data_IF_511500268953
#
_entry.id   IF_511500268953
#
_cell.length_a   1.000
_cell.length_b   1.000
_cell.length_c   1.000
_cell.angle_alpha   90.00
_cell.angle_beta   90.00
_cell.angle_gamma   90.00
#
_symmetry.space_group_name_H-M   'P 1'
#
loop_
_entity.id
_entity.type
_entity.pdbx_description
1 polymer ?
#
# COMPACT_ATOMS: atom_id res chain seq x y z
N UNK A 1 -13.07 33.87 1.78
CA UNK A 1 -12.24 32.60 1.88
C UNK A 1 -12.65 31.17 1.19
N UNK A 2 -11.63 31.04 0.43
CA UNK A 2 -11.81 29.51 -0.52
C UNK A 2 -12.05 28.40 0.32
N UNK A 3 -12.96 27.89 0.11
CA UNK A 3 -13.37 26.81 0.13
C UNK A 3 -12.00 26.11 -0.14
N UNK A 4 -11.37 25.22 0.71
CA UNK A 4 -10.14 24.52 0.91
C UNK A 4 -11.10 23.14 0.82
N UNK A 5 -11.72 22.57 -0.26
CA UNK A 5 -11.97 21.25 -0.59
C UNK A 5 -10.81 20.53 -0.64
N UNK A 6 -11.77 19.93 0.72
CA UNK A 6 -10.42 18.44 1.00
C UNK A 6 -10.63 17.53 0.37
N UNK A 7 -9.81 17.55 -0.90
CA UNK A 7 -9.81 16.87 -2.42
C UNK A 7 -9.31 15.52 -1.73
N UNK A 8 -9.19 14.61 -1.69
CA UNK A 8 -8.99 13.07 -1.81
C UNK A 8 -7.40 13.50 -2.39
N UNK A 9 -6.90 14.74 -3.55
CA UNK A 9 -5.32 14.62 -4.32
C UNK A 9 -4.61 15.14 -3.03
N UNK A 10 -5.04 16.15 -1.97
CA UNK A 10 -4.06 16.65 -1.12
C UNK A 10 -3.53 15.04 -0.16
N UNK A 11 -4.45 14.64 0.08
CA UNK A 11 -3.91 12.97 0.81
C UNK A 11 -3.25 12.60 0.07
N UNK A 12 -3.19 11.54 -1.17
CA UNK A 12 -2.29 11.42 -1.85
C UNK A 12 -0.96 12.01 -2.04
N UNK A 13 -1.05 13.97 -2.43
CA UNK A 13 -0.08 14.25 -2.17
C UNK A 13 1.13 13.97 -0.85
N UNK A 14 0.15 14.46 -0.05
CA UNK A 14 1.09 14.54 1.04
C UNK A 14 1.83 12.54 1.52
N UNK A 15 0.67 11.69 1.25
CA UNK A 15 1.28 10.20 1.68
C UNK A 15 2.18 9.89 0.50
N UNK A 16 2.28 10.53 -1.07
CA UNK A 16 3.77 10.02 -2.10
C UNK A 16 4.91 11.03 -1.42
N UNK A 17 4.85 12.18 -0.82
CA UNK A 17 5.54 13.21 -0.51
C UNK A 17 6.83 12.48 0.86
N UNK A 18 5.66 11.80 2.01
CA UNK A 18 6.08 11.10 2.67
C UNK A 18 6.60 9.94 2.67
N UNK A 19 6.49 9.33 1.20
CA UNK A 19 7.24 7.95 0.73
C UNK A 19 8.84 8.56 0.39
N UNK A 20 8.52 9.43 -0.63
CA UNK A 20 9.43 9.68 -1.32
C UNK A 20 10.51 10.15 0.22
N UNK A 21 10.46 10.83 1.29
CA UNK A 21 11.55 11.22 2.45
C UNK A 21 11.67 10.01 3.18
N UNK A 22 10.75 8.80 2.64
CA UNK A 22 11.31 7.92 3.30
C UNK A 22 12.55 7.10 2.63
N UNK A 23 12.19 7.10 1.00
CA UNK A 23 13.04 6.72 0.01
C UNK A 23 14.30 7.02 0.36
N UNK A 24 14.55 8.69 0.89
CA UNK A 24 15.90 9.25 1.14
C UNK A 24 16.41 8.63 2.12
N UNK A 25 15.92 8.45 3.42
CA UNK A 25 16.77 8.62 4.80
C UNK A 25 16.75 6.88 4.36
N UNK A 26 16.36 5.64 3.55
CA UNK A 26 16.29 4.11 3.00
C UNK A 26 18.04 4.69 2.43
N UNK A 27 17.89 5.46 1.39
CA UNK A 27 18.85 5.82 0.65
C UNK A 27 20.28 6.75 1.45
N UNK A 28 20.07 7.60 2.56
CA UNK A 28 20.49 7.80 3.30
C UNK A 28 22.03 6.98 4.25
N UNK A 29 20.86 6.11 4.44
CA UNK A 29 21.41 4.54 5.27
C UNK A 29 22.02 3.47 4.05
N UNK A 30 21.57 3.28 2.98
CA UNK A 30 21.97 2.72 2.13
C UNK A 30 23.77 2.56 2.27
N UNK A 31 24.62 3.49 2.22
CA UNK A 31 26.18 3.53 2.37
C UNK A 31 26.77 2.70 3.68
N UNK A 32 25.57 2.10 4.80
CA UNK A 32 25.99 1.32 5.25
C UNK A 32 25.26 0.16 5.19
N UNK A 33 23.74 -0.19 5.11
CA UNK A 33 23.37 -1.43 4.27
C UNK A 33 22.32 -1.23 3.75
N UNK A 34 22.50 -2.08 1.92
CA UNK A 34 21.84 -1.36 1.07
C UNK A 34 20.73 -2.24 0.77
N UNK A 35 20.71 -2.99 1.89
CA UNK A 35 19.48 -3.99 2.05
C UNK A 35 18.41 -3.10 2.63
N UNK A 36 18.30 -2.21 2.68
CA UNK A 36 17.27 -1.20 3.60
C UNK A 36 16.28 -0.55 2.06
N UNK A 37 17.44 0.05 1.67
CA UNK A 37 16.83 0.74 0.18
C UNK A 37 16.11 -0.12 -0.75
N UNK A 38 16.69 -1.67 -1.03
CA UNK A 38 16.59 -2.47 -2.40
C UNK A 38 14.70 -3.25 -1.52
N UNK A 39 14.96 -3.16 0.20
CA UNK A 39 13.62 -3.83 0.71
C UNK A 39 12.55 -2.51 0.45
N UNK A 40 12.64 -1.30 0.34
CA UNK A 40 11.91 -0.28 0.07
C UNK A 40 11.13 -0.14 -1.36
N UNK A 41 12.20 -0.49 -2.00
CA UNK A 41 11.87 -0.42 -3.47
C UNK A 41 10.95 -1.69 -3.94
N UNK A 42 11.04 -2.89 -3.61
CA UNK A 42 10.46 -4.04 -3.29
C UNK A 42 8.96 -3.81 -2.84
N UNK A 43 8.96 -3.39 -1.57
CA UNK A 43 8.07 -2.90 -0.93
C UNK A 43 7.14 -1.77 -1.62
N UNK A 44 7.59 -0.87 -2.05
CA UNK A 44 6.96 0.48 -3.41
C UNK A 44 6.47 -0.22 -4.15
N UNK A 45 6.97 -1.61 -5.00
CA UNK A 45 6.31 -2.13 -6.09
C UNK A 45 5.47 -2.79 -5.81
N UNK A 46 5.50 -3.46 -4.80
CA UNK A 46 4.31 -4.63 -4.15
C UNK A 46 2.89 -3.58 -3.78
N UNK A 47 3.59 -2.72 -2.93
CA UNK A 47 2.29 -1.53 -2.73
C UNK A 47 1.84 -0.79 -3.71
N UNK A 48 2.42 -0.54 -4.77
CA UNK A 48 1.52 -0.04 -6.64
C UNK A 48 0.86 -1.14 -6.75
N UNK A 49 1.28 -2.53 -6.68
CA UNK A 49 0.25 -3.10 -7.28
C UNK A 49 -0.76 -3.26 -6.24
N UNK A 50 -1.10 -3.55 -5.12
CA UNK A 50 -1.92 -2.94 -4.19
C UNK A 50 -3.27 -2.50 -4.56
N UNK A 51 -2.71 -1.11 -5.05
CA UNK A 51 -2.99 -0.35 -5.18
C UNK A 51 -4.06 -0.74 -6.44
N UNK A 52 -3.21 -0.45 -7.84
CA UNK A 52 -4.22 -1.24 -8.75
C UNK A 52 -5.52 -2.20 -8.70
N UNK A 53 -4.91 -2.86 -7.48
CA UNK A 53 -5.94 -4.02 -7.54
C UNK A 53 -6.73 -3.40 -6.59
N UNK A 54 -7.11 -2.33 -5.74
CA UNK A 54 -7.99 -1.81 -4.97
C UNK A 54 -8.72 -0.81 -6.29
N UNK A 55 -8.14 -0.15 -6.94
CA UNK A 55 -9.01 0.64 -7.98
C UNK A 55 -9.77 -0.68 -8.89
N UNK A 56 -9.07 -1.56 -9.31
CA UNK A 56 -9.90 -2.56 -10.22
C UNK A 56 -10.81 -3.63 -9.40
N UNK A 57 -11.39 -3.70 -7.78
CA UNK A 57 -11.78 -4.21 -6.93
C UNK A 57 -12.99 -3.07 -7.13
N UNK A 58 -12.81 -1.85 -6.89
CA UNK A 58 -13.67 -0.53 -6.64
C UNK A 58 -14.31 -0.91 -8.17
N UNK A 59 -13.47 -0.34 -9.31
CA UNK A 59 -14.31 -0.75 -10.60
C UNK A 59 -15.41 -1.69 -10.34
N UNK A 60 -14.99 -2.81 -10.08
CA UNK A 60 -16.19 -4.00 -10.19
C UNK A 60 -17.33 -3.86 -9.71
N UNK A 61 -16.63 -3.00 -8.41
CA UNK A 61 -18.10 -3.22 -7.42
C UNK A 61 -19.02 -1.72 -7.92
N UNK A 62 -18.45 -0.90 -8.32
CA UNK A 62 -19.43 0.73 -9.17
C UNK A 62 -20.19 -0.24 -10.26
N UNK A 63 -19.43 -1.21 -11.15
CA UNK A 63 -19.89 -1.94 -12.38
C UNK A 63 -21.68 -2.37 -11.36
N UNK A 64 -21.48 -3.20 -10.78
CA UNK A 64 -22.23 -4.14 -9.88
C UNK A 64 -22.78 -2.99 -9.57
N UNK A 65 -23.11 -2.35 -9.05
CA UNK A 65 -24.24 -1.04 -8.64
C UNK A 65 -24.94 -0.86 -9.57
N UNK A 66 -24.53 -0.83 -11.00
CA UNK A 66 -25.30 -0.26 -12.12
C UNK A 66 -26.09 -1.54 -12.72
N UNK A 67 -26.66 -2.12 -12.30
CA UNK A 67 -27.03 -3.51 -12.67
C UNK A 67 -28.51 -3.60 -11.78
N UNK A 68 -30.03 -3.04 -12.47
CA UNK A 68 -31.17 -2.83 -11.78
C UNK A 68 -31.56 -3.65 -10.99
N UNK A 69 -31.57 -5.18 -11.70
CA UNK A 69 -31.82 -6.27 -10.68
C UNK A 69 -31.32 -7.04 -9.57
N UNK A 70 -32.26 -6.86 -8.61
CA UNK A 70 -31.46 -7.09 -7.23
C UNK A 70 -30.41 -8.52 -6.86
N UNK A 71 -31.39 -9.79 -8.25
CA UNK A 71 -30.85 -11.11 -7.89
C UNK A 71 -29.01 -11.27 -8.07
N UNK A 72 -28.72 -10.36 -9.29
CA UNK A 72 -27.90 -10.07 -10.29
C UNK A 72 -26.76 -9.53 -9.84
N UNK A 73 -27.35 -8.11 -9.53
CA UNK A 73 -26.92 -7.53 -8.38
C UNK A 73 -26.17 -8.11 -7.24
N UNK A 74 -26.29 -9.00 -6.65
CA UNK A 74 -25.73 -9.85 -5.27
C UNK A 74 -24.46 -10.40 -5.72
N UNK A 75 -25.21 -11.47 -6.73
CA UNK A 75 -24.25 -12.71 -7.39
C UNK A 75 -22.98 -11.29 -7.71
N UNK A 76 -22.94 -10.18 -8.70
CA UNK A 76 -22.00 -9.64 -9.32
C UNK A 76 -21.31 -9.18 -8.19
N UNK A 77 -21.61 -8.85 -6.99
CA UNK A 77 -20.91 -8.39 -6.06
C UNK A 77 -20.09 -9.15 -5.15
N UNK A 78 -20.64 -10.02 -4.89
CA UNK A 78 -20.19 -11.93 -4.37
C UNK A 78 -19.16 -11.95 -5.60
N UNK A 79 -18.88 -12.56 -6.51
CA UNK A 79 -17.68 -12.17 -7.68
C UNK A 79 -17.11 -11.60 -7.65
N UNK A 80 -17.37 -10.16 -7.37
CA UNK A 80 -16.42 -8.82 -7.29
C UNK A 80 -15.16 -9.03 -5.82
N UNK A 81 -15.91 -9.38 -4.84
CA UNK A 81 -15.13 -9.78 -3.82
C UNK A 81 -14.42 -10.53 -3.31
N UNK A 82 -14.81 -11.83 -4.17
CA UNK A 82 -14.07 -13.28 -4.31
C UNK A 82 -12.90 -12.90 -5.25
N UNK A 83 -12.75 -12.09 -6.36
CA UNK A 83 -11.63 -11.71 -7.30
C UNK A 83 -10.79 -10.92 -6.41
N UNK A 84 -11.23 -10.24 -5.76
CA UNK A 84 -10.32 -8.76 -4.99
C UNK A 84 -9.59 -9.83 -3.59
N UNK A 85 -10.08 -10.88 -3.22
CA UNK A 85 -9.84 -11.70 -2.38
C UNK A 85 -8.68 -12.46 -2.57
N UNK A 86 -8.72 -13.28 -3.90
CA UNK A 86 -7.74 -14.43 -4.73
C UNK A 86 -7.20 -12.95 -5.09
N UNK A 87 -7.19 -11.79 -5.43
CA UNK A 87 -5.80 -11.01 -5.83
C UNK A 87 -5.06 -10.12 -4.24
N UNK A 88 -5.87 -10.28 -3.38
CA UNK A 88 -5.18 -9.75 -2.36
C UNK A 88 -3.69 -11.28 -2.01
N UNK A 89 -4.67 -12.47 -1.72
CA UNK A 89 -3.85 -13.56 -1.74
C UNK A 89 -2.57 -13.58 -2.79
N UNK A 90 -2.63 -13.43 -3.70
CA UNK A 90 -1.73 -13.26 -4.87
C UNK A 90 -0.98 -12.05 -4.71
N UNK A 91 -0.71 -11.19 -3.87
CA UNK A 91 0.17 -9.72 -3.42
C UNK A 91 0.45 -10.37 -2.26
N UNK A 92 0.07 -11.32 -1.22
CA UNK A 92 0.44 -12.07 -0.12
C UNK A 92 1.93 -12.92 -0.38
N UNK A 93 1.24 -13.80 -1.36
CA UNK A 93 1.59 -14.43 -1.69
C UNK A 93 3.41 -14.03 -2.45
N UNK A 94 3.20 -13.05 -3.39
CA UNK A 94 4.77 -12.35 -3.74
C UNK A 94 5.38 -12.03 -2.92
N UNK A 95 4.35 -11.22 -1.62
CA UNK A 95 5.69 -10.95 -0.74
C UNK A 95 6.14 -12.20 0.26
N UNK A 96 5.59 -13.46 0.36
CA UNK A 96 5.85 -14.29 0.98
C UNK A 96 6.85 -15.11 0.17
N UNK A 97 6.80 -15.17 -1.29
CA UNK A 97 8.12 -15.46 -2.08
C UNK A 97 8.84 -14.84 -2.09
N UNK A 98 8.91 -13.71 -1.77
CA UNK A 98 10.20 -12.62 -1.71
C UNK A 98 10.79 -12.80 -0.41
N UNK A 99 9.74 -12.94 0.65
CA UNK A 99 10.81 -13.32 1.71
C UNK A 99 10.75 -14.72 2.14
N UNK A 100 10.39 -15.71 1.54
CA UNK A 100 11.11 -17.21 1.65
C UNK A 100 12.31 -17.12 0.71
N UNK A 101 12.49 -16.14 -0.43
CA UNK A 101 14.04 -16.58 -0.88
C UNK A 101 15.24 -15.64 -0.24
N UNK A 102 14.88 -15.00 -0.22
CA UNK A 102 15.30 -13.93 1.35
C UNK A 102 16.38 -14.71 2.25
N UNK A 103 15.26 -15.70 2.84
CA UNK A 103 15.46 -16.25 3.63
C UNK A 103 16.14 -17.50 3.86
N UNK A 104 15.89 -18.19 2.88
CA UNK A 104 16.65 -19.31 2.13
C UNK A 104 18.32 -18.93 1.27
N UNK A 105 18.53 -17.37 0.78
CA UNK A 105 19.43 -17.31 0.74
C UNK A 105 20.64 -17.03 1.36
N UNK A 106 20.13 -16.56 2.65
CA UNK A 106 20.65 -16.07 4.10
C UNK A 106 21.26 -17.89 5.20
N UNK A 107 20.44 -18.67 4.75
CA UNK A 107 20.39 -19.75 4.98
C UNK A 107 21.53 -20.99 4.26
N UNK A 108 21.71 -20.58 2.76
CA UNK A 108 22.50 -21.19 2.02
C UNK A 108 24.13 -21.00 1.25
N UNK A 109 23.68 -19.55 1.82
CA UNK A 109 25.02 -18.69 1.37
C UNK A 109 25.48 -17.01 2.46
N UNK A 110 26.81 -17.68 2.26
CA UNK A 110 27.67 -16.40 2.77
C UNK A 110 27.29 -14.88 2.96
N UNK A 111 27.35 -13.92 3.81
CA UNK A 111 26.91 -12.63 3.32
C UNK A 111 28.49 -12.41 2.17
N UNK A 112 29.18 -12.52 1.85
CA UNK A 112 30.36 -12.60 1.19
C UNK A 112 30.49 -12.79 -0.43
N UNK A 113 29.18 -13.66 -0.53
CA UNK A 113 29.59 -14.44 -2.55
C UNK A 113 28.75 -13.45 -2.91
N UNK A 114 28.90 -12.87 -3.71
CA UNK A 114 28.71 -11.40 -4.91
C UNK A 114 27.75 -12.10 -5.82
N UNK A 115 26.04 -12.70 -5.42
CA UNK A 115 25.18 -13.07 -6.37
C UNK A 115 24.30 -11.69 -6.65
N UNK A 116 23.52 -12.02 -7.55
CA UNK A 116 22.76 -11.28 -8.46
C UNK A 116 21.83 -10.95 -7.42
N UNK A 117 21.71 -11.48 -6.12
CA UNK A 117 20.21 -11.13 -5.29
C UNK A 117 20.91 -11.22 -4.17
N UNK A 118 21.24 -9.32 -3.45
CA UNK A 118 21.54 -9.04 -2.24
C UNK A 118 20.49 -9.00 -1.06
N UNK A 119 20.61 -10.17 0.33
CA UNK A 119 19.09 -10.03 0.64
C UNK A 119 18.74 -8.52 1.22
N UNK A 120 17.35 -8.44 1.01
CA UNK A 120 16.73 -7.37 1.42
C UNK A 120 16.59 -6.88 2.73
N UNK A 121 15.87 -6.24 3.78
CA UNK A 121 15.27 -6.02 4.72
C UNK A 121 13.71 -5.97 4.36
N UNK A 122 13.50 -7.01 5.53
CA UNK A 122 11.92 -7.59 5.36
C UNK A 122 11.08 -6.17 6.21
N UNK A 123 11.55 -5.71 7.00
CA UNK A 123 10.80 -4.35 7.43
C UNK A 123 10.50 -3.05 6.60
N UNK A 124 11.62 -3.31 5.87
CA UNK A 124 11.68 -1.88 4.53
C UNK A 124 10.64 -1.87 3.25
N UNK A 125 10.20 -3.70 3.32
CA UNK A 125 9.50 -3.96 2.61
C UNK A 125 7.85 -3.24 2.98
N UNK A 126 7.48 -3.46 4.75
CA UNK A 126 6.17 -3.22 4.95
C UNK A 126 5.77 -1.84 5.05
N UNK A 127 6.96 -0.76 5.30
CA UNK A 127 7.00 0.29 5.00
C UNK A 127 5.73 1.54 4.75
N UNK A 128 5.85 0.97 2.89
CA UNK A 128 4.68 2.03 2.29
C UNK A 128 3.51 1.95 2.99
N UNK A 129 3.14 -0.02 3.35
CA UNK A 129 1.75 -0.40 3.81
C UNK A 129 1.38 0.43 5.06
N UNK A 130 2.52 0.04 6.02
CA UNK A 130 2.30 1.04 7.15
C UNK A 130 2.22 2.32 7.18
N UNK A 131 2.99 3.09 6.44
CA UNK A 131 2.85 4.72 5.71
C UNK A 131 1.57 4.87 5.71
N UNK A 132 0.91 3.87 4.90
CA UNK A 132 -0.41 4.47 4.04
C UNK A 132 -1.52 4.13 5.74
N UNK A 133 -1.63 3.43 6.68
CA UNK A 133 -2.04 2.88 7.39
C UNK A 133 -2.85 3.85 8.41
N UNK A 134 -0.97 4.35 9.13
CA UNK A 134 -1.13 5.26 9.83
C UNK A 134 -1.44 6.60 9.45
N UNK A 135 -1.01 7.20 8.08
CA UNK A 135 -1.59 8.72 7.80
C UNK A 135 -2.71 8.42 7.74
N UNK A 136 -3.34 6.93 6.65
CA UNK A 136 -4.66 7.30 6.78
C UNK A 136 -5.66 7.26 8.43
N UNK A 137 -5.37 6.89 9.29
CA UNK A 137 -5.55 7.01 10.89
C UNK A 137 -5.96 8.30 10.98
N UNK A 138 -4.85 9.12 10.99
CA UNK A 138 -4.65 10.58 11.63
C UNK A 138 -5.58 11.36 10.43
N UNK A 139 -5.34 11.05 8.95
CA UNK A 139 -6.23 11.54 8.41
C UNK A 139 -7.40 11.90 8.45
N UNK A 140 -7.67 10.67 9.15
CA UNK A 140 -9.44 10.14 9.32
C UNK A 140 -9.96 11.32 10.22
N UNK A 141 -9.13 11.11 11.70
CA UNK A 141 -9.28 11.63 12.49
C UNK A 141 -9.27 13.04 12.60
N UNK A 142 -8.42 14.16 11.75
CA UNK A 142 -8.46 15.19 11.31
C UNK A 142 -9.57 15.77 10.57
N UNK A 143 -10.30 14.94 9.73
CA UNK A 143 -11.70 14.71 8.96
C UNK A 143 -12.50 15.26 9.97
N UNK A 144 -12.57 14.46 10.77
CA UNK A 144 -13.81 14.11 12.21
C UNK A 144 -13.69 15.19 12.66
N UNK A 145 -12.92 15.73 13.27
CA UNK A 145 -12.49 16.95 14.26
C UNK A 145 -13.14 18.46 13.27
N UNK A 146 -12.53 18.19 12.17
CA UNK A 146 -12.87 19.48 11.51
C UNK A 146 -14.47 19.51 10.91
N UNK A 147 -15.03 18.61 11.08
CA UNK A 147 -16.75 18.10 10.68
C UNK A 147 -17.49 18.62 11.30
N UNK A 148 -17.33 18.06 13.11
CA UNK A 148 -17.42 18.76 14.34
C UNK A 148 -17.41 20.05 14.65
N UNK A 149 -16.32 20.96 14.15
CA UNK A 149 -16.40 21.93 14.66
C UNK A 149 -16.86 22.90 13.44
N UNK A 150 -17.08 22.14 12.01
CA UNK A 150 -18.34 23.01 11.35
C UNK A 150 -19.35 23.06 11.70
N UNK A 151 -20.13 21.87 12.50
CA UNK A 151 -21.69 22.06 12.72
C UNK A 151 -21.77 22.78 14.09
N UNK A 152 -20.75 22.66 14.98
CA UNK A 152 -20.71 23.90 16.22
C UNK A 152 -20.48 25.25 16.35
N UNK A 153 -20.26 25.74 15.04
CA UNK A 153 -20.33 27.16 14.22
C UNK A 153 -20.84 27.51 13.00
N UNK A 154 -21.98 26.48 12.92
CA UNK A 154 -22.88 27.07 11.74
C UNK A 154 -24.12 27.03 12.09
#
# INVERSE_FOLDING_TARGET
>A
MSMTKLTGKNFWIIYTTLNISLMLIFASLAFFDYSLILGFLVGMISFLLFLLLIKLALKMVKNSIETQEKKQYKIKLYTAFLIFLLLLFLNLGLLSLFIWVNSYYHHNYNNETNIAFFPFNVITITSPYLLLSIFSIIWGIYLLIKTKRKEDNG
#
